data_IF_891286748624
#
_entry.id   IF_891286748624
#
_cell.length_a   1.000
_cell.length_b   1.000
_cell.length_c   1.000
_cell.angle_alpha   90.00
_cell.angle_beta   90.00
_cell.angle_gamma   90.00
#
_symmetry.space_group_name_H-M   'P 1'
#
loop_
_entity.id
_entity.type
_entity.pdbx_description
1 polymer ?
#
# COMPACT_ATOMS: atom_id res chain seq x y z
N UNK A 1 38.55 -8.36 -22.74
CA UNK A 1 37.45 -8.22 -22.85
C UNK A 1 36.16 -6.91 -22.66
N UNK A 2 37.00 -7.14 -21.02
CA UNK A 2 36.26 -6.56 -20.00
C UNK A 2 36.68 -4.51 -20.38
N UNK A 3 37.13 -4.25 -20.86
CA UNK A 3 37.67 -3.01 -20.56
C UNK A 3 37.12 -2.21 -21.59
N UNK A 4 36.76 -2.62 -22.95
CA UNK A 4 36.43 -2.10 -23.79
C UNK A 4 34.80 -1.28 -23.17
N UNK A 5 34.18 -1.84 -22.99
CA UNK A 5 32.91 -1.68 -22.59
C UNK A 5 32.43 -0.62 -21.37
N UNK A 6 33.97 -0.91 -20.37
CA UNK A 6 34.04 0.42 -19.18
C UNK A 6 34.55 1.42 -20.39
N UNK A 7 35.15 1.32 -21.01
CA UNK A 7 36.52 2.40 -21.63
C UNK A 7 35.58 3.79 -22.54
N UNK A 8 34.43 2.56 -23.22
CA UNK A 8 33.19 3.40 -24.35
C UNK A 8 32.31 3.94 -23.35
N UNK A 9 31.93 3.65 -21.98
CA UNK A 9 30.71 4.02 -21.16
C UNK A 9 31.40 5.41 -20.48
N UNK A 10 32.83 5.37 -20.38
CA UNK A 10 33.76 6.73 -19.21
C UNK A 10 33.98 7.86 -20.24
N UNK A 11 34.17 7.77 -22.08
CA UNK A 11 34.45 8.82 -22.84
C UNK A 11 33.10 9.33 -22.98
N UNK A 12 31.94 9.06 -22.84
CA UNK A 12 30.88 9.56 -22.42
C UNK A 12 29.63 10.39 -22.00
N UNK A 13 30.72 10.28 -20.82
CA UNK A 13 30.26 10.72 -18.93
C UNK A 13 28.83 11.18 -19.37
N UNK A 14 28.35 12.51 -20.37
CA UNK A 14 27.01 13.09 -20.44
C UNK A 14 26.37 11.77 -20.64
N UNK A 15 26.34 10.93 -21.62
CA UNK A 15 24.99 10.54 -22.07
C UNK A 15 25.26 8.53 -21.09
N UNK A 16 26.42 8.87 -20.78
CA UNK A 16 26.22 7.97 -19.34
C UNK A 16 25.42 8.35 -18.12
N UNK A 17 25.50 9.56 -17.73
CA UNK A 17 24.74 10.02 -17.07
C UNK A 17 23.79 10.16 -17.33
N UNK A 18 22.85 10.63 -18.33
CA UNK A 18 22.10 10.83 -19.37
C UNK A 18 20.67 9.05 -18.74
N UNK A 19 21.74 8.15 -19.21
CA UNK A 19 20.68 6.98 -18.91
C UNK A 19 21.05 6.39 -17.46
N UNK A 20 21.86 6.63 -16.91
CA UNK A 20 21.86 6.61 -14.89
C UNK A 20 20.26 7.05 -14.23
N UNK A 21 20.63 8.38 -14.86
CA UNK A 21 19.29 9.16 -14.11
C UNK A 21 17.80 8.65 -14.77
N UNK A 22 18.11 8.16 -16.01
CA UNK A 22 16.34 7.91 -16.64
C UNK A 22 16.34 6.49 -16.19
N UNK A 23 17.49 5.34 -15.87
CA UNK A 23 17.24 3.90 -15.18
C UNK A 23 16.98 4.50 -13.58
N UNK A 24 17.98 5.23 -12.96
CA UNK A 24 17.03 5.87 -11.60
C UNK A 24 15.95 6.34 -11.72
N UNK A 25 15.52 7.50 -12.38
CA UNK A 25 14.14 7.61 -12.50
C UNK A 25 12.91 6.49 -12.82
N UNK A 26 13.41 5.62 -13.48
CA UNK A 26 12.32 4.54 -13.60
C UNK A 26 12.19 3.34 -12.75
N UNK A 27 12.91 3.53 -11.61
CA UNK A 27 13.57 2.77 -10.25
C UNK A 27 13.06 2.96 -9.34
N UNK A 28 12.91 4.84 -8.80
CA UNK A 28 12.12 5.14 -8.36
C UNK A 28 10.64 5.65 -8.62
N UNK A 29 9.98 5.55 -9.71
CA UNK A 29 9.35 5.62 -10.11
C UNK A 29 8.39 4.49 -9.73
N UNK A 30 8.89 2.99 -10.10
CA UNK A 30 8.24 1.89 -10.20
C UNK A 30 7.85 1.51 -8.72
N UNK A 31 9.43 1.95 -7.74
CA UNK A 31 9.34 1.23 -6.33
C UNK A 31 8.25 2.47 -5.32
N UNK A 32 7.84 3.83 -5.58
CA UNK A 32 7.18 4.46 -5.27
C UNK A 32 6.19 4.20 -5.36
N UNK A 33 5.41 4.25 -6.62
CA UNK A 33 3.74 3.66 -6.83
C UNK A 33 3.73 2.32 -5.98
N UNK A 34 4.27 0.92 -6.52
CA UNK A 34 3.93 0.13 -5.87
C UNK A 34 3.96 -0.05 -4.32
N UNK A 35 4.66 1.03 -3.98
CA UNK A 35 5.34 1.03 -2.49
C UNK A 35 4.43 1.81 -1.23
N UNK A 36 3.66 2.76 -2.34
CA UNK A 36 2.52 3.31 -2.04
C UNK A 36 0.80 2.46 -1.77
N UNK A 37 1.02 1.61 -2.81
CA UNK A 37 -0.07 1.19 -3.40
C UNK A 37 -0.04 -0.42 -2.18
N UNK A 38 1.00 -0.68 -2.08
CA UNK A 38 1.37 -1.71 -0.65
C UNK A 38 1.05 -0.81 0.41
N UNK A 39 0.97 -0.07 1.00
CA UNK A 39 0.73 0.76 1.99
C UNK A 39 -0.44 1.31 2.24
N UNK A 40 -0.88 1.33 1.02
CA UNK A 40 -2.84 1.39 0.84
C UNK A 40 -3.85 0.63 1.18
N UNK A 41 -2.96 -0.47 0.46
CA UNK A 41 -3.81 -1.60 0.38
C UNK A 41 -3.67 -2.37 2.10
N UNK A 42 -2.57 -2.45 3.11
CA UNK A 42 -1.99 -2.15 4.26
C UNK A 42 -3.25 -1.76 5.42
N UNK A 43 -3.34 -0.46 4.95
CA UNK A 43 -4.54 0.13 5.27
C UNK A 43 -5.71 0.44 5.46
N UNK A 44 -6.05 -0.10 3.99
CA UNK A 44 -7.62 -0.73 4.01
C UNK A 44 -8.15 -1.46 4.55
N UNK A 45 -7.27 -2.28 5.35
CA UNK A 45 -7.82 -3.71 5.72
C UNK A 45 -7.29 -3.74 7.30
N UNK A 46 -6.48 -2.72 8.15
CA UNK A 46 -5.52 -2.83 9.37
C UNK A 46 -6.76 -2.93 10.71
N UNK A 47 -7.61 -2.19 10.44
CA UNK A 47 -8.77 -2.95 11.51
C UNK A 47 -9.22 -4.25 11.50
N UNK A 48 -9.67 -4.56 10.29
CA UNK A 48 -9.71 -6.10 10.23
C UNK A 48 -8.66 -7.36 10.50
N UNK A 49 -7.56 -6.62 9.87
CA UNK A 49 -6.37 -7.33 10.60
C UNK A 49 -5.91 -7.61 11.37
N UNK A 50 -5.93 -5.92 13.00
CA UNK A 50 -5.44 -6.56 14.01
C UNK A 50 -6.77 -6.46 15.28
N UNK A 51 -7.76 -6.63 14.51
CA UNK A 51 -9.31 -7.33 15.52
C UNK A 51 -9.16 -8.68 15.45
N UNK A 52 -8.93 -8.57 17.11
CA UNK A 52 -8.81 -10.23 17.59
C UNK A 52 -10.51 -10.63 17.41
N UNK A 53 -10.58 -10.85 16.25
CA UNK A 53 -12.02 -11.97 15.68
C UNK A 53 -11.29 -12.45 14.75
N UNK A 54 -12.11 -13.90 14.39
CA UNK A 54 -12.09 -14.69 13.27
C UNK A 54 -13.03 -14.56 12.43
N UNK A 55 -14.13 -14.24 12.63
CA UNK A 55 -15.51 -13.86 11.94
C UNK A 55 -15.75 -12.45 11.55
N UNK A 56 -16.31 -11.86 10.66
CA UNK A 56 -16.81 -10.47 10.63
C UNK A 56 -18.42 -11.22 9.84
N UNK A 57 -19.32 -10.32 10.69
CA UNK A 57 -20.65 -10.33 10.07
C UNK A 57 -20.80 -9.17 9.51
N UNK A 58 -21.20 -8.82 8.70
CA UNK A 58 -22.26 -7.73 7.99
C UNK A 58 -23.47 -7.66 7.57
N UNK A 59 -24.33 -6.21 6.98
CA UNK A 59 -25.06 -5.80 6.27
C UNK A 59 -25.27 -6.94 4.70
N UNK A 60 -26.52 -7.89 4.69
CA UNK A 60 -26.55 -7.90 3.06
C UNK A 60 -25.89 -7.00 2.15
N UNK A 61 -25.37 -7.17 1.23
CA UNK A 61 -24.36 -6.61 -0.02
C UNK A 61 -23.55 -5.10 0.64
N UNK A 62 -23.21 -5.15 2.29
CA UNK A 62 -22.15 -4.68 2.19
C UNK A 62 -20.83 -4.12 1.12
N UNK A 63 -20.51 -3.40 0.93
CA UNK A 63 -19.29 -3.36 0.22
C UNK A 63 -18.14 -3.54 0.33
N UNK A 64 -17.17 -2.99 1.14
CA UNK A 64 -16.71 -2.83 2.18
C UNK A 64 -16.36 -2.43 3.75
N UNK A 65 -15.28 -2.80 4.35
CA UNK A 65 -15.38 -1.95 5.68
C UNK A 65 -15.79 -0.56 5.73
N UNK A 66 -15.22 0.32 5.21
CA UNK A 66 -15.06 1.92 5.15
C UNK A 66 -16.87 2.68 5.34
N UNK A 67 -17.23 1.77 4.36
CA UNK A 67 -18.91 2.13 4.09
C UNK A 67 -19.61 0.98 4.39
N UNK A 68 -19.96 0.55 5.71
CA UNK A 68 -20.64 -0.16 6.03
C UNK A 68 -21.98 0.10 5.82
N UNK A 69 -23.65 -0.94 5.65
CA UNK A 69 -24.88 -0.65 5.97
C UNK A 69 -25.06 -1.17 7.00
N UNK A 70 -25.93 -0.13 7.87
CA UNK A 70 -26.60 -0.94 9.25
C UNK A 70 -27.63 -2.24 9.41
N UNK A 71 -27.68 -2.77 10.10
CA UNK A 71 -28.26 -4.04 10.07
C UNK A 71 -29.34 -4.49 12.28
N UNK A 72 -29.77 -4.98 12.31
CA UNK A 72 -30.48 -4.93 13.85
C UNK A 72 -29.44 -5.95 14.67
N UNK A 73 -29.13 -4.69 15.52
CA UNK A 73 -28.23 -5.28 16.38
C UNK A 73 -28.96 -6.73 17.54
N UNK A 74 -30.25 -7.41 16.88
CA UNK A 74 -30.96 -8.40 17.66
C UNK A 74 -30.29 -9.78 17.20
N UNK A 75 -29.32 -9.31 15.81
CA UNK A 75 -28.92 -10.50 15.39
C UNK A 75 -27.64 -11.45 16.27
N UNK A 76 -27.12 -10.61 16.75
CA UNK A 76 -26.03 -11.00 18.04
C UNK A 76 -26.31 -12.03 18.59
N UNK A 77 -27.61 -11.94 19.12
CA UNK A 77 -27.68 -13.44 20.10
C UNK A 77 -27.89 -14.62 19.33
N UNK A 78 -28.45 -14.49 17.65
CA UNK A 78 -28.48 -15.74 17.11
C UNK A 78 -26.96 -16.05 16.44
N UNK A 79 -25.97 -15.04 16.75
CA UNK A 79 -24.28 -15.46 16.03
C UNK A 79 -24.17 -15.80 17.48
N UNK A 80 -24.40 -15.46 18.58
CA UNK A 80 -23.83 -16.44 20.11
C UNK A 80 -23.94 -17.32 20.26
N UNK A 81 -25.71 -18.02 19.88
CA UNK A 81 -25.98 -19.39 19.45
C UNK A 81 -25.35 -20.16 19.00
N UNK A 82 -25.03 -19.92 17.71
CA UNK A 82 -24.24 -20.70 17.11
C UNK A 82 -23.08 -21.63 17.19
N UNK A 83 -23.30 -22.88 17.31
CA UNK A 83 -22.00 -23.86 17.53
C UNK A 83 -20.87 -23.51 16.68
N UNK A 84 -19.77 -23.20 17.79
CA UNK A 84 -18.68 -22.81 17.44
C UNK A 84 -17.94 -21.33 17.62
N UNK A 85 -18.98 -20.70 18.41
CA UNK A 85 -18.82 -19.46 18.28
C UNK A 85 -18.53 -19.52 20.18
N UNK A 86 -16.92 -18.67 20.46
CA UNK A 86 -16.83 -18.66 21.70
C UNK A 86 -17.55 -17.37 22.33
N UNK A 87 -17.32 -16.14 21.40
CA UNK A 87 -17.77 -14.86 21.91
C UNK A 87 -18.30 -13.88 20.66
N UNK A 88 -19.26 -13.12 20.66
CA UNK A 88 -19.36 -12.29 19.49
C UNK A 88 -19.59 -11.14 20.23
N UNK A 89 -19.16 -9.94 19.29
CA UNK A 89 -19.34 -8.34 20.15
C UNK A 89 -19.93 -7.81 18.65
N UNK A 90 -20.28 -6.51 19.44
CA UNK A 90 -20.94 -5.63 18.51
C UNK A 90 -20.19 -4.71 18.12
N UNK A 91 -19.92 -4.01 16.80
CA UNK A 91 -18.91 -3.00 16.38
C UNK A 91 -19.88 -1.76 15.88
N UNK A 92 -19.38 -0.59 15.56
CA UNK A 92 -19.82 0.63 15.42
C UNK A 92 -18.77 1.07 14.10
N UNK A 93 -18.72 1.60 13.13
CA UNK A 93 -18.16 2.45 12.29
C UNK A 93 -18.49 3.61 11.30
N UNK A 94 -18.43 4.69 11.42
CA UNK A 94 -19.33 5.84 11.25
C UNK A 94 -18.41 7.33 10.85
N UNK A 95 -18.57 7.67 9.76
CA UNK A 95 -18.07 9.07 9.58
C UNK A 95 -18.77 9.99 10.27
N UNK A 96 -17.81 10.62 11.00
CA UNK A 96 -18.08 12.10 11.56
C UNK A 96 -17.49 12.82 11.99
N UNK A 97 -18.02 14.32 12.29
CA UNK A 97 -17.12 15.26 12.53
C UNK A 97 -16.99 15.60 13.58
N UNK A 98 -15.69 16.22 14.12
CA UNK A 98 -15.05 16.32 15.36
C UNK A 98 -14.71 18.12 15.26
N UNK A 99 -15.20 18.65 16.12
CA UNK A 99 -14.12 20.15 16.21
C UNK A 99 -13.11 20.05 16.74
N UNK A 100 -12.08 21.23 16.54
CA UNK A 100 -10.94 21.19 16.83
C UNK A 100 -10.86 22.60 17.69
N UNK A 101 -9.50 22.33 18.82
CA UNK A 101 -9.33 23.69 19.63
C UNK A 101 -9.63 24.67 18.97
N UNK A 102 -9.25 24.55 18.05
CA UNK A 102 -8.74 26.38 17.11
C UNK A 102 -10.17 26.52 16.33
N UNK A 103 -10.73 25.69 16.32
CA UNK A 103 -12.42 26.16 16.18
C UNK A 103 -12.58 25.35 14.54
N UNK A 104 -12.22 25.17 14.07
CA UNK A 104 -12.07 24.37 12.80
C UNK A 104 -12.47 22.86 13.09
N UNK A 105 -13.23 21.84 11.86
CA UNK A 105 -13.80 20.91 11.82
C UNK A 105 -12.69 20.19 11.33
N UNK A 106 -12.85 18.25 11.75
CA UNK A 106 -12.36 17.28 10.78
C UNK A 106 -12.84 16.57 10.88
N UNK A 107 -13.34 15.31 9.35
CA UNK A 107 -13.70 14.50 9.59
C UNK A 107 -12.77 13.25 9.96
N UNK A 108 -13.30 12.30 11.34
CA UNK A 108 -13.29 11.13 11.70
C UNK A 108 -13.59 9.97 11.36
N UNK A 109 -13.04 8.99 11.53
CA UNK A 109 -13.74 7.38 11.56
C UNK A 109 -14.27 7.61 13.05
N UNK A 110 -15.49 7.10 13.31
CA UNK A 110 -15.47 6.64 15.07
C UNK A 110 -15.51 5.13 15.16
N UNK A 111 -15.20 4.38 15.46
CA UNK A 111 -14.95 3.23 15.78
C UNK A 111 -15.54 2.34 17.57
N UNK A 112 -16.74 2.16 17.29
CA UNK A 112 -17.55 1.89 18.70
C UNK A 112 -17.60 0.75 18.88
N UNK A 113 -17.02 0.33 19.87
CA UNK A 113 -16.65 -1.62 20.34
C UNK A 113 -16.78 -1.34 21.82
N UNK A 114 -16.90 -2.90 22.38
CA UNK A 114 -17.43 -3.50 23.49
C UNK A 114 -15.56 -3.06 24.74
N UNK A 115 -15.85 -2.01 25.59
CA UNK A 115 -14.01 -1.98 26.28
C UNK A 115 -14.08 -3.42 27.31
N UNK A 116 -15.08 -4.04 27.21
CA UNK A 116 -15.15 -5.43 28.30
C UNK A 116 -14.37 -6.76 27.57
N UNK A 117 -14.62 -7.17 26.85
CA UNK A 117 -13.53 -7.49 25.42
C UNK A 117 -12.49 -6.92 24.75
N UNK A 118 -12.74 -5.85 24.62
CA UNK A 118 -11.54 -4.97 23.37
C UNK A 118 -11.59 -5.27 21.90
N UNK A 119 -12.62 -5.67 21.99
CA UNK A 119 -12.94 -6.83 20.24
C UNK A 119 -12.97 -5.44 19.75
N UNK A 120 -11.81 -4.88 18.42
CA UNK A 120 -12.46 -4.13 17.44
C UNK A 120 -11.80 -2.67 18.20
N UNK A 121 -10.96 -2.90 19.04
CA UNK A 121 -10.14 -1.70 20.06
C UNK A 121 -9.09 -1.26 19.73
N UNK A 122 -8.26 -0.28 20.17
CA UNK A 122 -7.19 0.06 18.95
C UNK A 122 -6.08 -0.88 19.81
N UNK A 123 -4.96 -1.34 19.45
CA UNK A 123 -3.82 -2.16 19.79
C UNK A 123 -2.61 -0.77 20.27
N UNK A 124 -1.89 -0.95 20.78
CA UNK A 124 -0.91 -0.61 21.41
C UNK A 124 -0.97 0.98 21.89
N UNK A 125 -1.74 0.96 22.92
CA UNK A 125 -2.20 1.68 24.34
C UNK A 125 -0.84 2.45 24.68
N UNK A 126 -0.25 4.05 24.13
CA UNK A 126 0.63 4.42 25.15
C UNK A 126 0.45 4.89 25.97
N UNK A 127 -0.91 5.90 26.28
CA UNK A 127 -1.74 6.14 27.70
C UNK A 127 -2.44 6.33 27.92
N UNK A 128 -3.15 6.24 29.08
CA UNK A 128 -4.99 5.72 29.21
C UNK A 128 -4.80 4.18 29.61
N UNK A 129 -6.14 4.29 29.41
CA UNK A 129 -6.64 3.01 29.49
C UNK A 129 -8.00 2.84 28.88
N UNK A 130 -8.33 1.57 28.35
CA UNK A 130 -10.08 1.08 27.94
C UNK A 130 -10.73 1.17 28.47
N UNK A 131 -10.20 0.70 29.58
CA UNK A 131 -11.40 0.16 31.15
C UNK A 131 -12.12 1.92 31.31
N UNK A 132 -11.21 2.87 30.71
CA UNK A 132 -11.63 4.13 31.18
C UNK A 132 -12.74 5.21 30.47
N UNK A 133 -13.22 4.24 28.95
CA UNK A 133 -14.32 4.31 28.02
C UNK A 133 -15.58 3.80 29.11
N UNK A 134 -15.62 3.05 30.44
CA UNK A 134 -16.77 2.46 30.96
C UNK A 134 -17.14 3.65 31.80
N UNK A 135 -16.29 4.58 32.03
CA UNK A 135 -16.78 5.55 32.92
C UNK A 135 -17.58 7.00 32.76
N UNK A 136 -18.08 6.88 31.50
CA UNK A 136 -18.53 7.95 30.48
C UNK A 136 -18.37 8.39 28.74
N UNK A 137 -18.63 9.08 28.40
CA UNK A 137 -18.17 9.22 27.47
C UNK A 137 -16.63 9.79 26.74
N UNK A 138 -15.66 8.89 26.51
CA UNK A 138 -14.64 8.91 26.48
C UNK A 138 -13.94 8.49 24.59
N UNK A 139 -13.15 9.16 24.83
CA UNK A 139 -12.39 8.44 22.60
C UNK A 139 -10.98 8.11 23.17
N UNK A 140 -10.43 7.51 22.40
CA UNK A 140 -8.93 6.96 22.30
C UNK A 140 -8.54 7.63 21.03
N UNK A 141 -7.61 8.25 21.24
CA UNK A 141 -6.96 8.68 19.15
C UNK A 141 -5.63 8.32 19.20
N UNK A 142 -5.22 7.87 18.04
CA UNK A 142 -3.50 7.07 17.72
C UNK A 142 -3.25 8.47 17.52
N UNK A 143 -1.50 8.86 17.82
CA UNK A 143 -0.49 9.98 17.43
C UNK A 143 -0.40 10.05 16.04
N UNK A 144 -0.60 9.34 15.03
CA UNK A 144 -0.94 10.01 13.77
C UNK A 144 -1.81 10.54 13.44
N UNK A 145 -3.04 10.27 14.10
CA UNK A 145 -4.08 11.39 13.93
C UNK A 145 -2.99 13.20 14.57
N UNK A 146 -2.25 13.37 15.07
CA UNK A 146 -2.36 14.79 15.57
C UNK A 146 -1.96 15.86 14.82
N UNK A 147 -1.35 15.34 13.67
CA UNK A 147 -1.25 16.43 12.76
C UNK A 147 -2.18 17.01 12.46
N UNK A 148 -3.57 16.35 12.54
CA UNK A 148 -4.96 16.36 11.98
C UNK A 148 -5.82 16.94 13.22
N UNK A 149 -5.50 16.21 14.16
CA UNK A 149 -6.42 16.79 15.34
C UNK A 149 -6.30 17.34 15.76
N UNK A 150 -4.80 18.07 16.02
CA UNK A 150 -3.94 18.52 16.94
C UNK A 150 -3.30 17.73 18.34
N UNK A 151 -2.37 18.41 18.42
CA UNK A 151 -1.93 17.51 20.05
C UNK A 151 -2.66 17.26 20.89
N UNK A 152 -3.14 16.32 20.94
CA UNK A 152 -4.87 15.88 21.99
C UNK A 152 -4.08 15.16 22.85
N UNK A 153 -3.65 15.12 24.47
CA UNK A 153 -3.26 14.36 25.37
C UNK A 153 -4.53 14.08 26.69
N UNK A 154 -4.76 13.01 27.08
CA UNK A 154 -5.69 12.20 27.71
C UNK A 154 -6.26 13.77 28.94
N UNK A 155 -7.26 13.47 29.11
CA UNK A 155 -8.07 14.58 30.16
C UNK A 155 -8.52 15.39 29.07
N UNK A 156 -8.33 16.10 27.91
CA UNK A 156 -8.84 16.73 26.93
C UNK A 156 -10.18 16.45 26.50
N UNK A 157 -10.96 17.74 26.70
CA UNK A 157 -12.66 18.06 26.33
C UNK A 157 -12.32 17.96 24.48
N UNK A 158 -13.01 17.24 23.83
CA UNK A 158 -13.55 17.61 22.23
C UNK A 158 -14.51 17.52 22.68
N UNK A 159 -15.16 18.28 20.78
CA UNK A 159 -16.85 17.84 20.73
C UNK A 159 -17.08 16.61 19.56
N UNK A 160 -17.89 15.75 19.34
CA UNK A 160 -18.15 14.99 18.21
C UNK A 160 -19.59 15.16 17.64
N UNK A 161 -19.80 15.92 17.16
CA UNK A 161 -21.27 15.98 16.72
C UNK A 161 -22.72 16.17 18.15
N UNK A 162 -21.84 17.52 18.34
CA UNK A 162 -22.99 18.04 19.84
C UNK A 162 -22.03 16.97 20.84
N UNK A 163 -21.76 15.94 20.74
CA UNK A 163 -21.79 15.49 22.26
C UNK A 163 -19.81 15.36 22.63
N UNK A 164 -20.02 15.97 23.81
CA UNK A 164 -18.99 16.52 24.30
C UNK A 164 -17.96 14.90 24.74
N UNK A 165 -16.52 14.48 24.53
CA UNK A 165 -16.00 13.73 25.01
C UNK A 165 -14.49 14.26 25.43
N UNK A 166 -14.40 13.18 26.68
CA UNK A 166 -12.48 13.23 26.77
C UNK A 166 -11.97 12.41 26.06
N UNK A 167 -10.72 12.61 26.03
CA UNK A 167 -9.43 11.86 25.50
C UNK A 167 -9.15 10.82 26.68
N UNK A 168 -9.38 9.64 26.48
CA UNK A 168 -9.20 8.73 28.06
C UNK A 168 -7.85 7.86 27.65
N UNK A 169 -7.42 8.23 26.72
CA UNK A 169 -5.97 6.96 26.12
C UNK A 169 -5.37 7.77 24.66
N UNK A 170 -4.44 7.22 24.31
CA UNK A 170 -3.31 7.22 23.31
C UNK A 170 -3.06 6.00 22.78
N UNK A 171 -3.65 6.02 21.48
CA UNK A 171 -3.10 4.57 20.84
C UNK A 171 -1.44 5.10 20.01
N UNK A 172 -0.76 4.07 19.14
CA UNK A 172 0.07 4.13 18.18
C UNK A 172 -0.13 2.69 17.18
N UNK A 173 0.29 3.33 16.15
CA UNK A 173 0.34 2.77 14.68
C UNK A 173 -1.31 2.28 14.38
N UNK A 174 -2.39 2.92 14.49
CA UNK A 174 -3.56 3.11 13.79
C UNK A 174 -3.64 3.98 12.61
N UNK A 175 -3.24 3.46 11.85
CA UNK A 175 -3.10 4.54 10.14
C UNK A 175 -4.13 3.85 9.10
N UNK A 176 -5.19 4.35 9.14
CA UNK A 176 -6.27 3.50 8.14
C UNK A 176 -5.92 3.96 6.54
N UNK A 177 -6.62 3.70 5.24
CA UNK A 177 -6.36 3.80 4.15
C UNK A 177 -6.95 5.38 3.75
N UNK A 178 -7.83 5.88 4.36
CA UNK A 178 -8.23 7.40 4.09
C UNK A 178 -7.28 8.13 5.07
N UNK A 179 -7.57 9.53 4.98
CA UNK A 179 -7.03 10.56 5.36
C UNK A 179 -7.63 10.74 6.69
N UNK A 180 -9.00 10.45 7.08
CA UNK A 180 -9.80 10.50 8.08
C UNK A 180 -9.06 9.94 9.53
N UNK A 181 -8.87 10.25 10.58
CA UNK A 181 -8.02 9.66 11.54
C UNK A 181 -8.95 8.46 12.28
N UNK A 182 -8.85 7.35 12.63
CA UNK A 182 -9.26 6.64 13.52
C UNK A 182 -9.81 7.40 14.95
N UNK A 183 -10.93 7.17 15.76
CA UNK A 183 -11.51 7.51 16.73
C UNK A 183 -11.74 6.28 17.45
N UNK A 184 -11.32 5.92 18.82
CA UNK A 184 -12.31 4.45 19.21
C UNK A 184 -12.81 5.24 20.28
N UNK A 185 -13.88 4.68 20.62
CA UNK A 185 -14.84 5.01 21.75
C UNK A 185 -15.53 3.89 22.24
N UNK A 186 -16.10 4.03 23.36
CA UNK A 186 -17.12 2.39 23.72
C UNK A 186 -18.53 2.26 22.82
N UNK A 187 -19.14 0.99 22.49
CA UNK A 187 -20.18 1.36 21.58
C UNK A 187 -21.31 1.65 22.08
N UNK A 188 -21.49 2.50 23.56
CA UNK A 188 -22.73 2.58 23.81
C UNK A 188 -22.53 4.52 23.90
N UNK A 189 -21.30 5.11 23.76
CA UNK A 189 -20.79 6.41 23.28
C UNK A 189 -21.11 6.54 21.73
N UNK A 190 -20.23 5.83 20.82
CA UNK A 190 -20.86 5.72 19.07
C UNK A 190 -22.44 6.09 18.88
N UNK A 191 -22.87 5.16 19.90
CA UNK A 191 -24.62 4.99 19.80
C UNK A 191 -25.19 6.71 20.01
N UNK A 192 -24.85 6.89 21.09
CA UNK A 192 -25.07 8.55 21.38
C UNK A 192 -24.92 9.44 20.34
N UNK A 193 -23.31 9.36 19.62
CA UNK A 193 -22.97 10.14 18.44
C UNK A 193 -23.34 9.88 17.47
N UNK A 194 -23.99 8.66 17.20
CA UNK A 194 -24.51 8.17 16.00
C UNK A 194 -26.25 7.98 15.81
N UNK A 195 -27.01 9.17 16.23
CA UNK A 195 -28.04 8.31 16.34
C UNK A 195 -28.84 7.39 15.51
N UNK A 196 -28.69 7.81 13.80
CA UNK A 196 -29.27 7.30 12.67
C UNK A 196 -28.70 5.50 13.02
N UNK A 197 -27.92 5.03 13.56
CA UNK A 197 -27.78 3.94 13.48
C UNK A 197 -28.42 3.54 15.37
N UNK A 198 -29.47 4.08 15.84
CA UNK A 198 -29.99 2.96 16.93
C UNK A 198 -30.36 2.06 16.98
N UNK A 199 -30.19 1.15 17.62
CA UNK A 199 -30.53 -0.09 17.82
C UNK A 199 -30.33 -0.89 16.50
N UNK A 200 -29.23 -0.10 15.69
CA UNK A 200 -28.30 -1.04 14.83
C UNK A 200 -26.93 -1.02 15.07
N UNK A 201 -26.24 -1.79 14.09
CA UNK A 201 -24.98 -2.55 14.40
C UNK A 201 -24.28 -2.15 12.64
N UNK A 202 -23.10 -1.86 12.51
CA UNK A 202 -22.76 -2.39 11.32
C UNK A 202 -21.65 -3.40 10.92
N UNK A 203 -21.55 -3.85 12.27
CA UNK A 203 -20.30 -5.26 11.76
C UNK A 203 -20.98 -5.89 13.20
N UNK A 204 -20.65 -7.32 13.23
CA UNK A 204 -20.84 -8.35 14.06
C UNK A 204 -19.70 -9.20 14.16
N UNK A 205 -18.54 -9.05 14.76
CA UNK A 205 -17.40 -9.57 15.46
C UNK A 205 -17.45 -10.55 16.00
N UNK A 206 -17.12 -11.92 15.48
CA UNK A 206 -17.01 -13.34 16.60
C UNK A 206 -15.25 -13.94 16.72
N UNK A 207 -15.10 -14.23 17.87
CA UNK A 207 -14.19 -15.36 17.91
C UNK A 207 -14.99 -16.90 18.13
N UNK A 208 -14.17 -17.53 17.18
CA UNK A 208 -14.30 -19.40 17.02
C UNK A 208 -14.23 -19.89 18.26
N UNK A 209 -14.51 -20.96 19.28
CA UNK A 209 -14.26 -21.74 20.00
C UNK A 209 -13.05 -22.52 19.36
N UNK A 210 -11.85 -22.93 20.46
CA UNK A 210 -11.04 -23.95 20.32
C UNK A 210 -11.40 -25.25 19.79
N UNK A 211 -10.78 -25.42 18.99
CA UNK A 211 -10.96 -27.11 18.22
C UNK A 211 -11.75 -26.87 16.81
N UNK A 212 -12.43 -25.65 16.92
CA UNK A 212 -13.63 -25.32 15.11
C UNK A 212 -13.04 -24.77 14.39
N UNK A 213 -12.90 -25.33 12.96
CA UNK A 213 -12.23 -24.25 11.76
C UNK A 213 -13.50 -22.84 11.47
N UNK A 214 -12.98 -22.06 11.64
CA UNK A 214 -13.55 -20.55 11.12
C UNK A 214 -14.52 -20.73 10.17
N UNK A 215 -13.88 -21.53 8.99
CA UNK A 215 -14.74 -21.14 7.70
C UNK A 215 -16.03 -22.20 7.95
N UNK A 216 -15.62 -23.32 9.13
CA UNK A 216 -16.84 -24.32 9.29
C UNK A 216 -17.59 -23.46 9.62
N UNK A 217 -17.65 -22.84 11.02
CA UNK A 217 -18.64 -21.76 11.58
C UNK A 217 -19.15 -20.62 10.77
N UNK A 218 -18.42 -20.20 10.16
CA UNK A 218 -18.55 -19.05 9.14
C UNK A 218 -19.69 -19.70 8.12
N UNK A 219 -19.54 -20.98 7.56
CA UNK A 219 -20.47 -21.17 6.63
C UNK A 219 -22.13 -21.81 7.38
N UNK A 220 -21.92 -22.22 8.87
CA UNK A 220 -23.04 -21.68 9.30
C UNK A 220 -24.22 -20.82 10.10
N UNK A 221 -23.05 -19.58 9.96
CA UNK A 221 -23.58 -18.14 10.48
C UNK A 221 -24.35 -17.83 9.33
N UNK A 222 -23.89 -17.89 7.74
CA UNK A 222 -24.54 -17.99 6.42
C UNK A 222 -25.45 -18.31 6.39
N UNK A 223 -26.63 -18.78 7.36
CA UNK A 223 -27.45 -19.36 7.22
C UNK A 223 -28.98 -18.91 7.60
N UNK A 224 -27.96 -17.27 8.74
CA UNK A 224 -28.61 -16.01 8.97
C UNK A 224 -28.96 -14.91 7.87
N UNK A 225 -30.40 -14.61 7.91
CA UNK A 225 -30.87 -13.68 6.88
C UNK A 225 -30.47 -12.64 6.52
N UNK A 226 -30.00 -11.82 5.66
CA UNK A 226 -29.84 -10.67 5.21
C UNK A 226 -28.26 -10.04 6.05
N UNK A 227 -27.44 -10.50 6.18
CA UNK A 227 -26.37 -10.81 6.92
C UNK A 227 -25.23 -11.35 5.30
N UNK A 228 -24.09 -10.67 5.46
CA UNK A 228 -22.92 -11.32 4.49
C UNK A 228 -21.67 -11.82 5.64
N UNK A 229 -21.41 -13.04 5.66
CA UNK A 229 -20.61 -13.70 6.98
C UNK A 229 -19.08 -13.83 5.74
N UNK A 230 -18.04 -13.35 6.77
CA UNK A 230 -16.75 -13.51 6.32
C UNK A 230 -16.03 -13.80 7.42
N UNK A 231 -14.79 -14.78 6.84
CA UNK A 231 -13.54 -15.04 8.41
C UNK A 231 -12.72 -14.26 7.29
N UNK A 232 -11.83 -13.64 8.74
CA UNK A 232 -10.78 -12.54 8.74
C UNK A 232 -10.49 -11.95 7.39
N UNK A 233 -9.94 -13.31 7.40
CA UNK A 233 -8.95 -13.34 5.45
C UNK A 233 -9.81 -13.01 4.48
N UNK A 234 -11.31 -13.41 4.33
CA UNK A 234 -11.81 -13.09 3.48
C UNK A 234 -12.41 -11.71 3.56
N UNK A 235 -13.08 -11.35 4.46
CA UNK A 235 -13.13 -10.05 4.46
C UNK A 235 -11.75 -9.19 4.60
N UNK A 236 -11.00 -9.04 4.96
CA UNK A 236 -9.40 -8.55 4.70
C UNK A 236 -9.37 -7.80 2.90
N UNK A 237 -9.26 -9.43 2.39
CA UNK A 237 -9.24 -9.29 1.09
C UNK A 237 -10.48 -8.86 0.37
N UNK A 238 -11.35 -9.06 0.52
CA UNK A 238 -13.13 -8.52 -0.44
C UNK A 238 -12.41 -7.08 -0.15
N UNK A 239 -12.09 -6.17 1.30
CA UNK A 239 -11.88 -4.54 1.59
C UNK A 239 -10.81 -4.38 0.58
N UNK A 240 -9.52 -5.19 0.61
CA UNK A 240 -8.62 -4.84 -0.59
C UNK A 240 -9.26 -5.02 -2.13
N UNK A 241 -9.73 -6.04 -1.83
CA UNK A 241 -10.27 -5.90 -3.63
C UNK A 241 -11.07 -4.98 -4.49
N UNK A 242 -12.25 -4.38 -3.40
CA UNK A 242 -13.53 -3.55 -3.18
C UNK A 242 -12.28 -1.90 -4.14
N UNK A 243 -11.20 -1.69 -3.05
CA UNK A 243 -9.92 -0.84 -3.24
C UNK A 243 -9.72 -0.62 -4.67
N UNK A 244 -8.73 -2.29 -4.86
CA UNK A 244 -8.50 -2.07 -5.67
C UNK A 244 -8.61 -2.21 -7.08
N UNK A 245 -10.29 -2.70 -7.13
CA UNK A 245 -10.47 -3.19 -8.53
C UNK A 245 -12.06 -1.69 -8.85
N UNK A 246 -12.80 -2.03 -7.80
CA UNK A 246 -14.06 -1.38 -7.94
C UNK A 246 -14.08 0.22 -7.94
N UNK A 247 -12.88 1.06 -7.49
CA UNK A 247 -12.64 2.46 -7.31
C UNK A 247 -11.66 2.44 -8.53
N UNK A 248 -11.01 1.49 -9.14
CA UNK A 248 -9.98 1.90 -10.39
C UNK A 248 -8.66 2.42 -9.74
N UNK A 249 -8.46 2.28 -8.16
CA UNK A 249 -7.10 2.61 -7.95
C UNK A 249 -6.07 1.78 -8.50
N UNK A 250 -6.63 0.38 -8.21
CA UNK A 250 -5.14 -0.46 -8.64
C UNK A 250 -4.84 -0.39 -10.22
N UNK A 251 -5.53 -0.13 -11.29
CA UNK A 251 -5.58 0.72 -12.59
C UNK A 251 -4.17 1.67 -12.71
N UNK A 252 -4.77 2.45 -11.79
CA UNK A 252 -4.19 3.91 -11.63
C UNK A 252 -2.71 3.71 -11.17
N UNK A 253 -2.29 2.64 -10.43
CA UNK A 253 -0.98 2.70 -10.25
C UNK A 253 -0.57 1.77 -11.14
N UNK A 254 -1.18 0.66 -11.75
CA UNK A 254 -0.59 -0.62 -12.70
C UNK A 254 -0.64 0.22 -14.05
N UNK A 255 -0.52 1.46 -14.42
CA UNK A 255 -0.41 2.46 -15.65
C UNK A 255 0.67 3.37 -15.30
N UNK A 256 1.02 3.57 -14.08
CA UNK A 256 1.98 4.52 -13.97
C UNK A 256 3.18 3.42 -14.09
N UNK A 257 3.27 2.29 -13.37
CA UNK A 257 4.57 1.77 -13.39
C UNK A 257 4.53 0.91 -14.79
N UNK A 258 3.37 1.19 -15.75
CA UNK A 258 4.00 0.49 -17.06
C UNK A 258 4.66 2.20 -17.42
N UNK A 259 3.94 3.15 -17.44
CA UNK A 259 4.82 3.94 -17.88
C UNK A 259 6.00 4.16 -17.70
N UNK A 260 6.40 4.08 -16.10
CA UNK A 260 7.82 4.14 -15.42
C UNK A 260 8.72 3.39 -16.28
N UNK A 261 8.28 2.27 -16.52
CA UNK A 261 9.10 0.72 -17.70
C UNK A 261 8.97 1.75 -18.91
N UNK A 262 8.32 1.80 -19.55
CA UNK A 262 8.28 2.38 -20.65
C UNK A 262 9.46 3.54 -21.29
N UNK A 263 8.90 4.60 -20.42
CA UNK A 263 9.88 6.11 -20.39
C UNK A 263 11.65 5.26 -19.98
N UNK A 264 11.80 4.33 -18.81
CA UNK A 264 13.16 3.81 -18.56
C UNK A 264 13.53 3.19 -19.84
N UNK A 265 12.91 2.22 -20.27
CA UNK A 265 13.02 1.25 -21.37
C UNK A 265 13.56 2.35 -22.82
N UNK A 266 12.58 3.59 -23.34
CA UNK A 266 13.16 4.41 -23.96
C UNK A 266 14.14 5.41 -23.93
N UNK A 267 14.44 5.74 -22.81
CA UNK A 267 15.89 6.14 -22.34
C UNK A 267 17.07 5.40 -22.77
N UNK A 268 16.91 4.13 -22.12
CA UNK A 268 17.76 3.12 -22.37
C UNK A 268 18.03 2.92 -24.03
N UNK A 269 16.97 2.49 -24.37
CA UNK A 269 17.06 2.46 -25.92
C UNK A 269 17.73 3.44 -26.82
N UNK A 270 17.45 4.54 -26.97
CA UNK A 270 18.00 5.84 -27.16
C UNK A 270 19.13 5.78 -26.98
N UNK A 271 19.41 5.70 -26.10
CA UNK A 271 21.00 5.95 -25.76
C UNK A 271 22.39 5.14 -26.25
N UNK A 272 21.52 4.04 -25.83
CA UNK A 272 22.96 2.36 -26.63
C UNK A 272 22.20 2.78 -28.10
N UNK A 273 21.00 3.11 -28.27
CA UNK A 273 21.19 3.10 -30.31
C UNK A 273 22.08 4.13 -30.51
N UNK A 274 22.07 5.44 -29.95
CA UNK A 274 22.85 6.42 -30.43
C UNK A 274 24.45 6.28 -30.16
N UNK A 275 24.58 5.32 -29.40
CA UNK A 275 26.14 5.01 -28.81
C UNK A 275 26.42 4.35 -29.81
N UNK A 276 25.68 3.10 -29.92
CA UNK A 276 26.23 2.15 -31.02
C UNK A 276 26.30 2.30 -32.37
N UNK A 277 25.28 3.56 -32.69
CA UNK A 277 25.95 4.06 -34.28
C UNK A 277 27.36 4.82 -34.65
N UNK A 278 27.45 5.51 -33.33
CA UNK A 278 28.66 6.41 -33.37
C UNK A 278 30.00 5.53 -33.17
N UNK A 279 29.71 4.14 -32.33
CA UNK A 279 31.16 3.26 -32.39
C UNK A 279 30.61 2.77 -33.60
N UNK A 280 30.36 2.78 -34.10
CA UNK A 280 30.21 1.59 -35.49
C UNK A 280 31.23 1.58 -36.19
N UNK A 281 32.25 2.24 -36.81
CA UNK A 281 33.61 2.18 -37.04
C UNK A 281 34.55 1.18 -36.20
N UNK A 282 34.22 1.54 -35.00
CA UNK A 282 35.18 0.66 -33.83
C UNK A 282 33.97 -1.04 -34.37
N UNK A 283 32.88 -1.24 -34.13
CA UNK A 283 32.79 -2.73 -34.14
C UNK A 283 32.85 -3.05 -35.91
N UNK A 284 32.92 -2.22 -36.67
CA UNK A 284 32.98 -2.77 -37.82
C UNK A 284 34.91 -3.08 -38.08
N UNK A 285 35.78 -1.89 -37.04
CA UNK A 285 37.20 -3.12 -37.72
C UNK A 285 37.22 -4.17 -36.42
N UNK A 286 36.60 -3.83 -35.01
CA UNK A 286 36.41 -5.61 -34.22
C UNK A 286 36.22 -7.08 -35.75
N UNK A 287 35.01 -6.45 -36.03
CA UNK A 287 34.31 -7.78 -37.13
C UNK A 287 35.65 -8.09 -38.06
N UNK A 288 36.15 -7.10 -38.45
CA UNK A 288 37.29 -7.29 -39.52
C UNK A 288 38.86 -8.07 -38.96
N UNK A 289 38.84 -7.94 -37.96
CA UNK A 289 40.26 -8.59 -37.06
C UNK A 289 39.14 -10.30 -36.17
N UNK A 290 38.30 -10.00 -36.71
CA UNK A 290 37.24 -12.05 -36.22
C UNK A 290 36.23 -12.04 -35.28
N UNK A 291 36.26 -10.40 -34.59
CA UNK A 291 35.09 -10.67 -33.73
C UNK A 291 33.70 -10.94 -34.01
N UNK A 292 33.04 -11.97 -33.39
CA UNK A 292 31.48 -12.68 -33.65
C UNK A 292 30.70 -11.56 -33.55
N UNK A 293 29.39 -11.67 -34.25
CA UNK A 293 27.85 -10.86 -33.54
C UNK A 293 28.06 -11.18 -31.82
N UNK A 294 27.90 -12.68 -31.87
CA UNK A 294 27.83 -12.60 -30.05
C UNK A 294 28.64 -11.89 -29.43
N UNK A 295 29.78 -11.42 -29.41
CA UNK A 295 30.71 -10.40 -28.79
C UNK A 295 30.75 -9.50 -28.69
N UNK A 296 29.87 -8.82 -29.83
CA UNK A 296 29.69 -7.02 -29.91
C UNK A 296 28.10 -7.49 -29.01
N UNK A 297 27.26 -7.92 -29.25
CA UNK A 297 25.97 -8.28 -27.97
C UNK A 297 26.34 -8.35 -26.76
N UNK A 298 27.50 -9.10 -26.80
CA UNK A 298 27.70 -9.20 -24.65
C UNK A 298 28.62 -7.89 -24.65
N UNK A 299 29.20 -7.13 -25.41
CA UNK A 299 29.58 -5.21 -24.73
C UNK A 299 28.35 -5.07 -24.49
N UNK A 300 27.95 -4.87 -25.78
CA UNK A 300 26.39 -3.48 -25.37
C UNK A 300 25.58 -4.63 -24.38
N UNK A 301 24.94 -5.43 -23.85
CA UNK A 301 24.77 -6.19 -22.41
C UNK A 301 25.31 -5.59 -21.39
N UNK A 302 26.58 -6.24 -21.22
CA UNK A 302 27.24 -5.48 -20.26
C UNK A 302 26.97 -4.03 -20.05
N UNK A 303 27.18 -3.32 -20.80
CA UNK A 303 26.82 -1.53 -21.03
C UNK A 303 25.45 -1.52 -20.29
N UNK A 304 24.17 -2.18 -20.86
CA UNK A 304 23.33 -1.94 -20.02
C UNK A 304 23.36 -2.62 -18.94
N UNK A 305 23.60 -3.63 -18.64
CA UNK A 305 23.50 -4.27 -16.47
C UNK A 305 24.53 -3.02 -15.92
N UNK A 306 25.85 -2.49 -16.44
CA UNK A 306 26.05 -1.31 -15.82
C UNK A 306 25.50 -0.73 -15.03
N UNK A 307 24.11 0.30 -16.39
CA UNK A 307 23.25 1.18 -16.30
C UNK A 307 22.29 0.57 -15.35
N UNK A 308 21.74 -0.57 -15.61
CA UNK A 308 20.50 -1.14 -14.69
C UNK A 308 21.14 -1.07 -12.90
N UNK A 309 22.38 -1.71 -12.96
CA UNK A 309 23.39 -1.89 -11.27
C UNK A 309 23.24 -0.45 -11.14
N UNK A 310 23.61 0.55 -11.48
CA UNK A 310 23.97 2.13 -11.02
C UNK A 310 22.88 2.52 -10.71
N UNK A 311 21.83 2.08 -11.79
CA UNK A 311 20.36 3.17 -11.59
C UNK A 311 19.48 2.25 -10.75
N UNK A 312 19.45 1.36 -10.44
CA UNK A 312 18.84 0.57 -9.92
C UNK A 312 19.49 0.90 -7.78
N UNK A 313 20.91 0.74 -7.81
CA UNK A 313 21.08 1.29 -6.73
C UNK A 313 21.15 2.86 -6.39
N UNK A 314 20.85 4.09 -7.22
CA UNK A 314 20.62 5.16 -6.74
C UNK A 314 19.30 5.39 -6.75
N UNK A 315 18.12 4.39 -7.47
CA UNK A 315 16.74 4.49 -7.49
C UNK A 315 16.14 4.08 -6.05
N UNK A 316 17.20 2.91 -5.36
CA UNK A 316 16.11 2.12 -3.94
C UNK A 316 16.61 3.02 -2.64
N UNK A 317 18.48 3.59 -3.22
CA UNK A 317 18.66 4.86 -2.40
C UNK A 317 17.69 6.02 -2.10
N UNK A 318 17.13 6.74 -2.84
CA UNK A 318 16.67 7.72 -3.28
C UNK A 318 15.19 7.23 -2.98
N UNK A 319 14.50 6.35 -2.71
CA UNK A 319 12.88 5.96 -2.24
C UNK A 319 13.20 5.43 -0.97
N UNK A 320 14.17 5.03 -0.34
CA UNK A 320 14.15 4.38 0.96
C UNK A 320 14.25 5.70 1.77
N UNK A 321 15.21 7.13 0.94
CA UNK A 321 15.46 8.31 1.65
C UNK A 321 14.20 9.55 1.75
N UNK A 322 13.35 9.43 0.93
CA UNK A 322 11.77 9.65 0.34
C UNK A 322 10.82 9.22 0.84
N UNK A 323 11.01 7.76 1.28
CA UNK A 323 9.83 7.42 1.93
C UNK A 323 9.83 7.67 3.94
N UNK A 324 10.47 8.16 4.11
CA UNK A 324 10.79 8.72 5.26
C UNK A 324 9.44 10.13 5.50
N UNK A 325 9.99 11.54 4.50
CA UNK A 325 8.85 12.65 5.05
C UNK A 325 7.65 12.07 4.05
N UNK A 326 7.19 11.61 3.06
CA UNK A 326 6.13 10.59 2.94
C UNK A 326 5.30 10.06 4.01
N UNK A 327 5.71 9.36 4.94
CA UNK A 327 5.45 8.70 5.91
C UNK A 327 5.20 9.98 7.22
N UNK A 328 5.71 10.98 7.22
CA UNK A 328 5.30 12.40 7.52
C UNK A 328 4.37 12.78 7.04
N UNK A 329 3.67 13.07 6.34
CA UNK A 329 3.03 13.70 5.33
C UNK A 329 1.13 12.88 5.33
N UNK A 330 2.29 11.44 6.15
CA UNK A 330 0.36 10.71 6.96
C UNK A 330 -0.15 9.23 5.55
N UNK A 331 0.75 9.54 4.26
CA UNK A 331 0.90 8.27 3.36
C UNK A 331 1.76 6.88 3.77
N UNK A 332 1.44 5.90 4.01
CA UNK A 332 2.38 5.00 4.21
C UNK A 332 2.78 4.15 2.79
N UNK A 333 4.08 4.27 2.65
CA UNK A 333 4.95 3.58 1.56
C UNK A 333 5.20 2.36 2.54
N UNK A 334 5.11 0.89 1.73
CA UNK A 334 5.72 -0.39 2.17
C UNK A 334 6.36 -0.86 1.29
N UNK A 335 8.02 -0.70 1.64
CA UNK A 335 9.03 -1.55 0.74
C UNK A 335 9.60 -2.86 1.16
N UNK A 336 8.64 -4.20 1.06
CA UNK A 336 9.21 -4.86 1.72
C UNK A 336 10.21 -5.61 0.81
N UNK A 337 11.18 -6.37 1.10
CA UNK A 337 12.33 -7.18 0.28
C UNK A 337 12.02 -7.91 -1.01
N UNK A 338 11.18 -8.61 -1.23
CA UNK A 338 10.39 -8.82 -2.44
C UNK A 338 10.34 -8.04 -3.13
N UNK A 339 9.51 -6.83 -2.89
CA UNK A 339 9.72 -5.81 -4.07
C UNK A 339 11.01 -5.41 -4.69
N UNK A 340 11.81 -4.68 -3.76
CA UNK A 340 13.12 -4.89 -4.00
C UNK A 340 13.32 -5.95 -5.17
N UNK A 341 13.59 -6.96 -4.89
CA UNK A 341 13.86 -8.29 -5.82
C UNK A 341 13.30 -8.02 -7.56
N UNK A 342 11.72 -7.29 -7.31
CA UNK A 342 11.12 -7.41 -8.46
C UNK A 342 11.72 -6.15 -9.22
N UNK A 343 11.70 -5.11 -8.52
CA UNK A 343 12.27 -3.84 -9.30
C UNK A 343 13.94 -4.13 -10.17
N UNK A 344 14.72 -4.61 -9.13
CA UNK A 344 15.52 -5.11 -9.95
C UNK A 344 15.50 -6.20 -10.94
N UNK A 345 14.42 -7.41 -10.80
CA UNK A 345 14.59 -7.98 -11.97
C UNK A 345 13.51 -7.03 -13.08
N UNK A 346 13.05 -6.27 -12.61
CA UNK A 346 12.28 -5.19 -13.81
C UNK A 346 13.14 -4.74 -14.73
N UNK A 347 13.82 -3.60 -13.83
CA UNK A 347 15.14 -3.12 -14.12
C UNK A 347 16.23 -4.07 -15.21
N UNK A 348 16.20 -4.91 -14.65
CA UNK A 348 17.59 -5.94 -15.48
C UNK A 348 16.84 -5.82 -16.94
N UNK A 349 15.93 -6.27 -16.70
CA UNK A 349 14.67 -7.28 -18.00
C UNK A 349 14.43 -5.83 -18.75
N UNK A 350 14.29 -4.64 -18.55
CA UNK A 350 13.87 -3.53 -19.30
C UNK A 350 15.26 -3.08 -19.72
N UNK A 351 16.72 -2.87 -19.41
CA UNK A 351 17.53 -2.53 -19.74
C UNK A 351 17.83 -3.70 -20.64
N UNK A 352 17.82 -4.33 -20.46
CA UNK A 352 18.54 -5.43 -21.77
C UNK A 352 17.25 -5.62 -22.55
N UNK A 353 16.16 -5.70 -22.80
CA UNK A 353 15.26 -5.72 -23.39
C UNK A 353 15.43 -4.56 -24.79
N UNK A 354 15.44 -3.61 -24.20
CA UNK A 354 15.98 -2.23 -24.98
C UNK A 354 17.35 -1.97 -25.43
N UNK A 355 18.30 -2.68 -24.80
CA UNK A 355 19.39 -2.82 -25.36
C UNK A 355 19.36 -3.81 -26.67
N UNK A 356 18.94 -5.16 -26.40
CA UNK A 356 18.56 -6.04 -27.58
C UNK A 356 18.19 -5.59 -29.05
N UNK A 357 17.33 -4.78 -28.66
CA UNK A 357 16.12 -4.24 -29.95
C UNK A 357 16.95 -3.41 -30.34
N UNK A 358 17.80 -2.02 -29.56
CA UNK A 358 18.94 -1.24 -30.63
C UNK A 358 20.33 -2.06 -30.89
N UNK A 359 20.27 -3.05 -30.80
CA UNK A 359 22.15 -3.61 -31.31
C UNK A 359 21.44 -4.18 -32.81
N UNK A 360 20.28 -4.71 -32.40
CA UNK A 360 19.69 -5.50 -33.95
C UNK A 360 19.55 -5.09 -34.77
N UNK A 361 19.37 -3.43 -34.98
CA UNK A 361 19.14 -2.59 -35.46
C UNK A 361 20.42 -2.39 -36.65
N UNK A 362 21.29 -1.86 -35.49
CA UNK A 362 22.82 -1.20 -35.95
C UNK A 362 23.72 -2.66 -36.31
N UNK A 363 23.78 -3.92 -35.58
CA UNK A 363 24.68 -5.07 -36.70
C UNK A 363 23.96 -5.50 -38.08
N UNK A 364 23.03 -4.75 -38.48
CA UNK A 364 22.48 -5.11 -39.98
C UNK A 364 23.05 -4.24 -40.58
N UNK A 365 23.59 -2.91 -40.14
CA UNK A 365 24.54 -2.48 -41.44
C UNK A 365 25.46 -3.28 -41.60
N UNK A 366 25.72 -2.58 -43.17
CA UNK A 366 26.49 -3.72 -43.64
C UNK A 366 27.70 -3.02 -43.59
N UNK A 367 29.30 -3.70 -43.41
CA UNK A 367 30.18 -3.27 -42.69
C UNK A 367 30.90 -2.86 -43.99
N UNK A 368 30.58 -3.03 -45.54
CA UNK A 368 31.27 -2.26 -46.30
C UNK A 368 30.78 -0.66 -47.09
N UNK A 369 29.64 -0.06 -45.95
CA UNK A 369 29.46 1.41 -45.97
C UNK A 369 30.26 2.08 -45.11
N UNK A 370 30.63 1.39 -44.20
CA UNK A 370 31.56 1.92 -43.19
C UNK A 370 32.99 2.60 -43.81
N UNK A 371 33.54 1.49 -44.98
CA UNK A 371 35.00 1.84 -45.56
C UNK A 371 35.05 3.28 -47.22
N UNK A 372 33.43 3.40 -47.26
CA UNK A 372 32.87 4.41 -48.68
C UNK A 372 32.94 5.59 -48.16
N UNK A 373 32.93 6.25 -46.98
CA UNK A 373 32.80 7.29 -46.20
C UNK A 373 34.10 7.93 -45.77
#
# INVERSE_FOLDING_TARGET
MVDIARKNLLHDRVRFLITVVGVTFSVVLITAQVGIYLGFMRGASIIIDNTAADIWITSANSANFDFPLGFSEAKLNKVKEAPGVASADLLILGWVGMRLKNGGAESIELIGFNPDTGVGGPWHLVEGSIQALKAGPGIIVDESAFSRLGHLRVGDLVEIVETRVRVVGISRGVRGLTTAPYVFTSYRTAQQIIPWLRDQTVFIVARVAPGYDPEEVAARLRQIRDVDVHTRRQYSLKTRLYWTIETGLGFGFALTVLMGVIVGSMIVGQTIYTSTIEHLREYGTLKAIGATNREIYAIVLRQALIHAAIGYVLGLAITLVVSRPIGAAGLVMVVPPWLMIAVLVVTVAMCLGASLLSVRRAVRVDPMLVFRA
#
